data_IF_563449984170
#
_entry.id   IF_563449984170
#
_cell.length_a   1.000
_cell.length_b   1.000
_cell.length_c   1.000
_cell.angle_alpha   90.00
_cell.angle_beta   90.00
_cell.angle_gamma   90.00
#
_symmetry.space_group_name_H-M   'P 1'
#
loop_
_entity.id
_entity.type
_entity.pdbx_description
1 polymer ?
#
# COMPACT_ATOMS: atom_id res chain seq x y z
N UNK A 1 -9.90 6.85 -14.45
CA UNK A 1 -8.49 6.02 -14.06
C UNK A 1 -8.87 6.07 -12.39
N UNK A 2 -8.47 4.81 -11.62
CA UNK A 2 -8.83 4.80 -10.16
C UNK A 2 -8.07 5.14 -9.20
N UNK A 3 -7.44 5.60 -8.22
CA UNK A 3 -6.48 6.03 -7.03
C UNK A 3 -6.30 4.71 -6.11
N UNK A 4 -7.80 3.81 -6.34
CA UNK A 4 -7.56 2.61 -5.47
C UNK A 4 -7.12 1.11 -5.84
N UNK A 5 -6.47 0.29 -5.20
CA UNK A 5 -5.86 -0.99 -5.65
C UNK A 5 -7.71 -1.83 -5.56
N UNK A 6 -7.97 -2.88 -6.54
CA UNK A 6 -9.07 -3.22 -6.59
C UNK A 6 -9.01 -4.51 -5.76
N UNK A 7 -8.24 -4.62 -5.14
CA UNK A 7 -7.96 -6.27 -4.25
C UNK A 7 -8.06 -5.53 -3.17
N UNK A 8 -7.27 -5.19 -2.93
CA UNK A 8 -7.63 -4.66 -1.23
C UNK A 8 -7.72 -3.34 -0.78
N UNK A 9 -8.07 -1.99 -1.66
CA UNK A 9 -8.91 -0.83 -1.23
C UNK A 9 -8.08 0.43 -0.94
N UNK A 10 -6.48 -0.44 -0.67
CA UNK A 10 -5.72 1.11 -0.43
C UNK A 10 -5.57 1.33 -1.89
N UNK A 11 -4.44 2.28 -1.35
CA UNK A 11 -4.23 3.56 -2.51
C UNK A 11 -3.30 2.47 -3.70
N UNK A 12 -3.61 2.90 -4.57
CA UNK A 12 -2.75 1.87 -5.72
C UNK A 12 -1.28 2.71 -5.81
N UNK A 13 -0.14 1.96 -6.32
CA UNK A 13 1.08 2.65 -6.24
C UNK A 13 1.64 4.29 -6.87
N UNK A 14 0.57 3.92 -7.95
CA UNK A 14 0.71 5.96 -8.93
C UNK A 14 0.11 6.51 -7.76
N UNK A 15 -1.20 6.53 -7.44
CA UNK A 15 -1.81 7.47 -6.04
C UNK A 15 -0.83 7.73 -5.15
N UNK A 16 0.09 6.22 -4.31
CA UNK A 16 0.47 6.56 -3.04
C UNK A 16 1.68 7.55 -3.70
N UNK A 17 2.02 7.32 -4.86
CA UNK A 17 3.43 8.37 -5.10
C UNK A 17 3.02 9.69 -5.41
N UNK A 18 1.95 10.20 -5.76
CA UNK A 18 1.48 11.17 -5.96
C UNK A 18 1.84 11.83 -4.30
N UNK A 19 0.76 11.08 -3.71
CA UNK A 19 0.34 11.44 -1.94
C UNK A 19 2.11 11.53 -1.67
N UNK A 20 2.87 10.72 -1.87
CA UNK A 20 4.49 10.98 -0.95
C UNK A 20 5.60 12.00 -1.11
N UNK A 21 5.04 12.48 -2.54
CA UNK A 21 5.46 13.73 -3.44
C UNK A 21 4.67 14.89 -2.73
N UNK A 22 3.78 14.92 -2.86
CA UNK A 22 3.29 16.64 -2.01
C UNK A 22 3.40 16.32 -0.82
N UNK A 23 3.23 15.54 0.02
CA UNK A 23 3.81 15.34 1.63
C UNK A 23 5.31 15.62 1.72
N UNK A 24 5.82 15.65 0.94
CA UNK A 24 7.83 15.49 0.91
C UNK A 24 7.44 17.28 0.99
N UNK A 25 7.38 17.99 -0.40
CA UNK A 25 6.70 19.34 -0.50
C UNK A 25 5.71 20.05 0.47
N UNK A 26 5.03 19.78 1.07
CA UNK A 26 4.72 19.96 2.48
C UNK A 26 5.80 20.50 3.24
N UNK A 27 6.28 19.19 3.88
CA UNK A 27 6.89 19.12 4.73
C UNK A 27 7.88 19.71 4.54
N UNK A 28 8.87 19.73 3.66
CA UNK A 28 9.85 21.04 3.09
C UNK A 28 9.29 22.77 3.19
N UNK A 29 8.51 22.77 2.91
CA UNK A 29 7.38 24.05 2.99
C UNK A 29 7.76 24.47 4.30
N UNK A 30 6.78 23.81 4.93
CA UNK A 30 6.73 24.01 6.71
C UNK A 30 7.63 23.29 7.80
N UNK A 31 8.85 23.30 7.33
CA UNK A 31 9.79 22.62 8.16
C UNK A 31 8.86 21.22 9.08
N UNK A 32 7.92 20.43 8.64
CA UNK A 32 7.89 19.55 9.46
C UNK A 32 8.03 17.99 9.29
N UNK A 33 8.28 17.36 9.70
CA UNK A 33 8.71 15.69 10.19
C UNK A 33 7.62 15.02 9.42
N UNK A 34 7.72 14.02 8.34
CA UNK A 34 7.30 12.54 8.44
C UNK A 34 7.34 11.75 8.28
N UNK A 35 6.85 10.35 8.86
CA UNK A 35 7.71 9.44 9.09
C UNK A 35 7.07 8.39 7.85
N UNK A 36 7.83 7.70 7.13
CA UNK A 36 7.26 6.50 6.33
C UNK A 36 7.19 4.67 6.58
N UNK A 37 6.08 4.57 6.91
CA UNK A 37 6.03 3.25 7.13
C UNK A 37 5.67 2.32 5.68
N UNK A 38 7.03 1.01 6.05
CA UNK A 38 6.77 -0.11 4.89
C UNK A 38 6.38 -0.97 5.58
N UNK A 39 5.51 -1.75 5.16
CA UNK A 39 4.74 -3.20 5.60
C UNK A 39 4.99 -4.23 4.70
N UNK A 40 5.39 -4.89 4.82
CA UNK A 40 4.99 -6.38 3.59
C UNK A 40 4.92 -7.58 5.06
N UNK A 41 4.14 -8.51 3.85
CA UNK A 41 3.24 -9.61 4.70
C UNK A 41 4.43 -10.96 4.40
N UNK A 42 4.92 -11.17 5.63
CA UNK A 42 5.78 -12.55 5.78
C UNK A 42 5.53 -13.78 5.75
N UNK A 43 5.85 -14.35 4.38
CA UNK A 43 5.85 -15.73 3.95
C UNK A 43 4.17 -15.68 3.10
N UNK A 44 3.75 -14.62 2.85
CA UNK A 44 2.73 -14.37 2.01
C UNK A 44 2.41 -15.55 1.08
N UNK A 45 3.54 -16.13 0.21
CA UNK A 45 3.97 -17.11 -0.85
C UNK A 45 3.18 -18.40 -0.09
N UNK A 46 3.40 -18.67 1.42
CA UNK A 46 3.23 -20.20 1.69
C UNK A 46 1.84 -20.09 1.38
N UNK A 47 1.32 -19.06 1.96
CA UNK A 47 0.20 -18.89 1.75
C UNK A 47 -0.69 -19.32 1.16
N UNK A 48 -0.54 -18.51 0.02
CA UNK A 48 -1.18 -19.01 -1.47
C UNK A 48 -0.87 -20.68 -1.70
N UNK A 49 0.49 -20.96 -1.57
CA UNK A 49 1.19 -22.56 -2.23
C UNK A 49 0.07 -23.34 -1.10
N UNK A 50 -0.14 -22.95 0.05
CA UNK A 50 -0.60 -23.98 0.99
C UNK A 50 -2.37 -23.70 0.87
N UNK A 51 -2.85 -23.17 0.74
CA UNK A 51 -4.37 -22.39 0.51
C UNK A 51 -4.68 -22.10 -0.39
N UNK A 52 -4.10 -21.81 -1.87
CA UNK A 52 -4.20 -21.69 -3.07
C UNK A 52 -4.51 -19.78 -2.96
N UNK A 53 -4.87 -19.15 -4.39
CA UNK A 53 -4.48 -18.10 -4.67
C UNK A 53 -5.68 -17.40 -3.78
N UNK A 54 -6.95 -17.39 -3.90
CA UNK A 54 -7.94 -16.98 -3.22
C UNK A 54 -8.29 -16.83 -1.70
N UNK A 55 -7.46 -17.90 -1.10
CA UNK A 55 -7.15 -16.99 0.34
C UNK A 55 -6.74 -16.08 0.68
N UNK A 56 -5.42 -16.33 -0.37
CA UNK A 56 -4.61 -14.71 0.01
C UNK A 56 -4.91 -13.76 -0.28
N UNK A 57 -5.62 -13.66 -1.72
CA UNK A 57 -7.19 -12.48 -1.91
C UNK A 57 -7.55 -12.39 -0.94
N UNK A 58 -8.35 -12.74 0.23
CA UNK A 58 -9.47 -12.86 1.03
C UNK A 58 -9.02 -12.39 1.96
N UNK A 59 -7.77 -12.47 2.40
CA UNK A 59 -6.58 -12.26 3.70
C UNK A 59 -6.88 -10.57 3.61
N UNK A 60 -6.52 -10.26 2.05
CA UNK A 60 -6.13 -8.62 1.38
C UNK A 60 -7.60 -7.55 1.07
N UNK A 61 -8.58 -8.50 0.95
CA UNK A 61 -10.07 -7.52 1.22
C UNK A 61 -10.72 -6.73 1.97
N UNK A 62 -11.00 -6.14 1.62
CA UNK A 62 -11.63 -5.11 2.82
C UNK A 62 -12.88 -6.21 3.83
#
# INVERSE_FOLDING_TARGET
MSSRDGMTGVYNRRHREILLRNESDHCRRHYQEATLLIIDIDHFKSINDTWGMVLGMRLLSP
#
